data_IF_352307206166
#
_entry.id   IF_352307206166
#
_cell.length_a   1.000
_cell.length_b   1.000
_cell.length_c   1.000
_cell.angle_alpha   90.00
_cell.angle_beta   90.00
_cell.angle_gamma   90.00
#
_symmetry.space_group_name_H-M   'P 1'
#
loop_
_entity.id
_entity.type
_entity.pdbx_description
1 polymer ?
#
# COMPACT_ATOMS: atom_id res chain seq x y z
N UNK A 1 -0.69 18.83 11.64
CA UNK A 1 -0.80 19.93 11.73
C UNK A 1 -2.12 19.96 11.19
N UNK A 2 -3.01 19.12 10.40
CA UNK A 2 -4.69 18.95 10.69
C UNK A 2 -4.68 18.45 11.56
N UNK A 3 -4.48 17.50 12.39
CA UNK A 3 -4.80 16.93 13.33
C UNK A 3 -4.54 17.85 15.06
N UNK A 4 -3.88 19.03 14.51
CA UNK A 4 -3.62 19.72 15.76
C UNK A 4 -2.61 20.04 16.75
N UNK A 5 -2.03 18.80 16.61
CA UNK A 5 -0.47 18.37 17.08
C UNK A 5 0.50 19.11 17.11
N UNK A 6 0.79 19.87 15.96
CA UNK A 6 1.69 20.81 15.42
C UNK A 6 1.44 21.98 14.82
N UNK A 7 1.66 23.01 15.50
CA UNK A 7 1.65 24.27 15.14
C UNK A 7 1.94 24.80 13.80
N UNK A 8 1.72 25.20 12.71
CA UNK A 8 2.47 25.82 11.59
C UNK A 8 3.27 26.62 11.87
N UNK A 9 4.53 26.87 11.41
CA UNK A 9 5.25 28.18 11.72
C UNK A 9 4.91 29.59 10.66
N UNK A 10 4.32 29.31 9.08
CA UNK A 10 3.85 30.20 8.72
C UNK A 10 2.14 29.98 8.24
N UNK A 11 1.23 30.74 8.36
CA UNK A 11 0.46 29.91 7.27
C UNK A 11 -0.64 29.93 8.61
N UNK A 12 -2.08 29.34 8.30
CA UNK A 12 -3.49 28.69 8.96
C UNK A 12 -3.49 27.64 8.63
N UNK A 13 -4.74 26.83 9.61
CA UNK A 13 -5.81 25.67 9.23
C UNK A 13 -6.56 26.01 9.70
N UNK A 14 -7.52 25.95 9.41
CA UNK A 14 -9.36 26.52 9.55
C UNK A 14 -9.87 24.96 9.45
N UNK A 15 -9.95 23.71 10.15
CA UNK A 15 -11.19 22.87 10.16
C UNK A 15 -12.23 23.33 10.47
N UNK A 16 -13.01 22.79 10.11
CA UNK A 16 -14.77 22.94 10.17
C UNK A 16 -15.32 21.15 10.70
N UNK A 17 -15.84 21.39 11.69
CA UNK A 17 -16.17 20.10 12.23
C UNK A 17 -15.75 19.73 13.39
N UNK A 18 -16.02 18.41 13.94
CA UNK A 18 -15.39 17.40 14.98
C UNK A 18 -14.36 16.52 13.93
N UNK A 19 -13.05 17.05 13.96
CA UNK A 19 -12.30 15.98 13.80
C UNK A 19 -11.77 14.55 14.73
N UNK A 20 -11.98 13.68 14.66
CA UNK A 20 -11.07 12.59 14.68
C UNK A 20 -10.15 12.04 13.88
N UNK A 21 -8.53 12.68 14.71
CA UNK A 21 -7.27 11.66 14.74
C UNK A 21 -7.13 10.16 15.13
N UNK A 22 -6.79 9.59 13.78
CA UNK A 22 -6.42 7.84 14.22
C UNK A 22 -5.06 8.05 13.73
N UNK A 23 -4.14 8.33 14.26
CA UNK A 23 -2.42 8.55 13.88
C UNK A 23 -1.94 6.97 14.25
N UNK A 24 -1.59 6.59 15.50
CA UNK A 24 -1.29 5.42 15.95
C UNK A 24 -2.40 4.51 16.48
N UNK A 25 -2.58 3.16 16.15
CA UNK A 25 -2.52 2.27 16.86
C UNK A 25 -2.42 2.05 18.18
N UNK A 26 -3.69 2.15 19.07
CA UNK A 26 -3.68 1.89 20.50
C UNK A 26 -2.80 3.21 21.43
N UNK A 27 -2.99 4.19 20.75
CA UNK A 27 -2.26 5.42 21.62
C UNK A 27 -3.55 6.08 22.42
N UNK A 28 -3.19 6.24 24.14
CA UNK A 28 -4.61 6.26 25.59
C UNK A 28 -4.84 4.78 25.36
N UNK A 29 -4.39 3.39 24.77
CA UNK A 29 -4.76 2.66 25.57
C UNK A 29 -4.12 1.94 27.00
N UNK A 30 -4.55 1.58 27.92
CA UNK A 30 -3.98 1.21 29.09
C UNK A 30 -4.08 -0.06 29.26
N UNK A 31 -2.39 -0.92 29.81
CA UNK A 31 -2.99 -2.69 29.55
C UNK A 31 -3.53 -2.89 31.02
N UNK A 32 -3.54 -2.28 32.20
CA UNK A 32 -4.03 -2.61 33.01
C UNK A 32 -5.74 -2.51 33.17
N UNK A 33 -6.32 -1.63 32.36
CA UNK A 33 -7.43 -1.35 32.46
C UNK A 33 -8.05 -2.81 31.66
N UNK A 34 -9.38 -2.99 31.57
CA UNK A 34 -10.33 -3.58 30.84
C UNK A 34 -10.60 -2.75 29.39
N UNK A 35 -11.04 -4.23 28.52
CA UNK A 35 -11.48 -3.74 27.00
C UNK A 35 -12.64 -2.33 26.96
N UNK A 36 -13.38 -2.30 28.18
CA UNK A 36 -14.55 -1.63 28.85
C UNK A 36 -14.06 -0.51 29.02
N UNK A 37 -12.73 -0.06 29.80
CA UNK A 37 -12.63 0.91 30.44
C UNK A 37 -11.50 1.89 29.39
N UNK A 38 -11.06 0.80 28.69
CA UNK A 38 -10.17 1.50 27.28
C UNK A 38 -10.81 2.23 26.25
N UNK A 39 -12.31 1.37 26.18
CA UNK A 39 -13.06 2.40 25.44
C UNK A 39 -13.25 3.57 25.82
N UNK A 40 -13.67 3.57 26.93
CA UNK A 40 -14.26 5.15 27.79
C UNK A 40 -12.90 5.82 27.41
N UNK A 41 -11.65 5.47 27.65
CA UNK A 41 -10.42 6.05 28.03
C UNK A 41 -10.52 6.75 26.90
N UNK A 42 -10.33 5.99 26.05
CA UNK A 42 -9.62 6.41 24.38
C UNK A 42 -11.21 7.29 23.79
N UNK A 43 -12.31 7.03 24.02
CA UNK A 43 -13.36 7.59 23.44
C UNK A 43 -13.08 9.45 24.33
N UNK A 44 -12.89 9.32 25.63
CA UNK A 44 -12.66 10.71 26.05
C UNK A 44 -11.12 11.86 25.74
N UNK A 45 -10.26 10.86 24.98
CA UNK A 45 -8.97 11.48 24.31
C UNK A 45 -9.56 11.44 23.04
N UNK A 46 -10.71 11.23 22.37
CA UNK A 46 -10.71 11.74 21.35
C UNK A 46 -11.76 12.73 21.28
N UNK A 47 -12.19 13.50 22.58
CA UNK A 47 -13.32 14.48 22.97
C UNK A 47 -14.62 14.15 23.11
N UNK A 48 -14.64 12.72 23.25
CA UNK A 48 -16.17 12.40 23.36
C UNK A 48 -16.90 12.30 24.99
N UNK A 49 -17.82 12.96 25.36
CA UNK A 49 -18.35 12.81 26.02
C UNK A 49 -18.89 11.45 26.55
N UNK A 50 -19.37 11.05 28.06
CA UNK A 50 -19.42 9.92 28.76
C UNK A 50 -20.85 9.45 27.95
N UNK A 51 -21.37 10.30 27.99
CA UNK A 51 -22.74 9.75 27.45
C UNK A 51 -23.00 9.79 25.59
N UNK A 52 -21.82 10.34 24.88
CA UNK A 52 -21.75 9.84 23.61
C UNK A 52 -21.05 8.55 23.28
N UNK A 53 -20.27 8.52 24.58
CA UNK A 53 -19.22 6.82 24.50
C UNK A 53 -20.11 5.87 24.74
N UNK A 54 -21.36 6.01 25.68
CA UNK A 54 -22.54 5.49 25.74
C UNK A 54 -23.53 5.07 24.64
N UNK A 55 -23.46 5.90 24.03
CA UNK A 55 -24.55 6.02 22.82
C UNK A 55 -23.89 4.84 21.66
N UNK A 56 -22.73 4.92 21.81
CA UNK A 56 -21.91 4.23 20.73
C UNK A 56 -20.99 2.79 21.17
N UNK A 57 -21.39 2.67 22.59
CA UNK A 57 -20.46 1.47 23.23
C UNK A 57 -21.17 0.41 22.63
N UNK A 58 -22.07 -0.24 22.15
CA UNK A 58 -22.37 -1.44 21.74
C UNK A 58 -22.13 -1.99 20.34
N UNK A 59 -22.10 -0.63 19.29
CA UNK A 59 -21.67 -0.55 17.97
C UNK A 59 -20.22 -0.66 18.03
N UNK A 60 -19.86 0.07 19.06
CA UNK A 60 -17.92 -0.67 19.11
C UNK A 60 -17.20 -2.10 19.25
N UNK A 61 -18.34 -2.62 20.40
CA UNK A 61 -17.96 -4.03 20.57
C UNK A 61 -18.18 -4.81 19.87
N UNK A 62 -19.38 -4.47 18.92
CA UNK A 62 -20.20 -5.59 17.93
C UNK A 62 -19.11 -5.33 16.47
N UNK A 63 -18.77 -4.16 16.22
CA UNK A 63 -17.47 -4.09 15.04
C UNK A 63 -16.73 -4.66 15.29
N UNK A 64 -16.29 -4.71 17.29
CA UNK A 64 -14.73 -5.19 17.35
C UNK A 64 -14.64 -6.91 17.43
N UNK A 65 -15.86 -7.13 17.60
CA UNK A 65 -16.20 -8.43 17.67
C UNK A 65 -15.42 -9.22 18.71
N UNK A 66 -15.69 -8.31 19.83
CA UNK A 66 -15.09 -8.27 21.07
C UNK A 66 -15.67 -8.78 22.62
N UNK A 67 -17.26 -9.33 22.23
CA UNK A 67 -18.03 -8.88 23.46
C UNK A 67 -17.54 -10.21 24.59
N UNK A 68 -17.47 -11.29 24.36
CA UNK A 68 -17.14 -12.05 25.42
C UNK A 68 -15.51 -11.51 26.19
N UNK A 69 -14.85 -10.18 25.98
CA UNK A 69 -13.45 -10.17 26.13
C UNK A 69 -13.21 -8.79 27.13
N UNK A 70 -14.62 -7.99 26.94
CA UNK A 70 -14.66 -6.55 26.96
C UNK A 70 -14.51 -6.25 28.82
N UNK A 71 -14.54 -7.40 29.56
CA UNK A 71 -14.29 -7.41 31.04
C UNK A 71 -13.02 -7.93 31.29
N UNK A 72 -12.23 -8.22 30.19
CA UNK A 72 -10.83 -8.77 30.16
C UNK A 72 -9.54 -7.48 30.38
N UNK A 73 -8.56 -7.49 30.96
CA UNK A 73 -7.71 -6.99 30.90
C UNK A 73 -7.00 -6.72 29.58
N UNK A 74 -6.45 -5.48 29.54
CA UNK A 74 -6.43 -5.26 27.72
C UNK A 74 -4.81 -5.59 27.55
N UNK A 75 -4.15 -6.10 28.62
CA UNK A 75 -2.83 -6.62 28.38
C UNK A 75 -3.10 -8.07 28.30
N UNK A 76 -4.30 -8.71 28.63
CA UNK A 76 -4.70 -10.02 27.68
C UNK A 76 -4.93 -10.40 26.80
N UNK A 77 -5.51 -9.25 25.78
CA UNK A 77 -5.46 -9.53 24.14
C UNK A 77 -4.36 -9.74 23.34
N UNK A 78 -4.75 -10.39 22.78
CA UNK A 78 -3.67 -10.65 21.58
C UNK A 78 -3.80 -9.00 20.84
N UNK A 79 -2.42 -8.79 19.77
CA UNK A 79 -1.97 -7.75 19.14
C UNK A 79 -3.25 -7.70 18.58
N UNK A 80 -3.87 -8.41 17.69
CA UNK A 80 -4.90 -8.57 16.82
C UNK A 80 -6.51 -7.79 17.16
N UNK A 81 -6.54 -8.20 18.59
CA UNK A 81 -7.50 -7.59 19.65
C UNK A 81 -7.49 -6.27 20.02
N UNK A 82 -6.51 -6.02 20.30
CA UNK A 82 -5.82 -4.72 20.63
C UNK A 82 -5.98 -3.38 19.60
N UNK A 83 -5.84 -4.06 18.20
CA UNK A 83 -5.69 -3.50 16.98
C UNK A 83 -7.15 -3.51 16.44
N UNK A 84 -7.91 -4.45 16.76
CA UNK A 84 -9.46 -4.43 16.46
C UNK A 84 -10.61 -2.99 16.73
N UNK A 85 -10.43 -3.42 18.50
CA UNK A 85 -10.93 -2.28 19.44
C UNK A 85 -10.34 -0.88 18.92
N UNK A 86 -8.90 -0.38 19.02
CA UNK A 86 -8.57 0.75 18.56
C UNK A 86 -9.26 1.28 17.28
N UNK A 87 -8.87 0.46 16.66
CA UNK A 87 -9.88 0.91 15.59
C UNK A 87 -11.49 1.09 15.30
N UNK A 88 -12.19 0.06 15.84
CA UNK A 88 -13.19 0.38 16.14
C UNK A 88 -14.01 1.76 16.86
N UNK A 89 -13.75 2.09 17.80
CA UNK A 89 -13.55 3.35 18.51
C UNK A 89 -13.36 4.17 17.44
N UNK A 90 -12.51 4.23 16.87
CA UNK A 90 -11.68 5.35 16.41
C UNK A 90 -13.22 5.59 14.90
N UNK A 91 -13.31 4.62 14.25
CA UNK A 91 -14.57 4.32 13.11
C UNK A 91 -15.85 4.94 13.63
N UNK A 92 -16.17 4.07 15.11
CA UNK A 92 -17.70 4.59 15.63
C UNK A 92 -17.88 5.76 15.96
N UNK A 93 -16.99 6.32 16.27
CA UNK A 93 -16.66 8.09 16.85
C UNK A 93 -17.16 8.51 15.82
N UNK A 94 -18.60 8.95 15.68
CA UNK A 94 -18.91 10.39 15.19
C UNK A 94 -18.24 11.56 14.81
N UNK A 95 -17.27 11.91 14.27
CA UNK A 95 -16.82 12.68 13.56
C UNK A 95 -17.03 13.32 12.46
N UNK A 96 -16.75 14.29 12.22
CA UNK A 96 -16.94 15.09 10.52
C UNK A 96 -15.89 14.77 9.24
N UNK A 97 -14.54 14.31 10.16
CA UNK A 97 -13.46 14.76 9.78
C UNK A 97 -12.91 13.64 10.52
N UNK A 98 -12.70 12.20 9.49
CA UNK A 98 -11.32 11.32 10.26
C UNK A 98 -10.10 11.37 9.44
N UNK A 99 -9.60 11.30 10.38
CA UNK A 99 -7.69 11.30 9.43
C UNK A 99 -7.60 10.00 9.99
N UNK A 100 -6.69 9.07 8.94
CA UNK A 100 -6.64 7.52 9.16
C UNK A 100 -4.47 7.76 8.86
N UNK A 101 -3.68 7.51 9.62
CA UNK A 101 -2.20 7.76 9.52
C UNK A 101 -1.99 6.36 9.49
N UNK A 102 -1.50 5.71 8.32
CA UNK A 102 -0.84 4.18 8.46
C UNK A 102 -1.91 2.85 8.83
N UNK A 103 -2.95 3.34 9.15
CA UNK A 103 -4.22 2.25 10.14
C UNK A 103 -4.51 1.33 8.92
N UNK A 104 -4.77 0.98 8.11
CA UNK A 104 -5.62 0.26 6.82
C UNK A 104 -5.58 -1.26 7.03
N UNK A 105 -4.52 -1.37 7.14
CA UNK A 105 -3.96 -3.08 7.01
C UNK A 105 -3.72 -3.71 8.56
N UNK A 106 -5.06 -3.73 9.14
CA UNK A 106 -5.34 -4.23 10.54
C UNK A 106 -6.13 -5.32 10.90
N UNK A 107 -5.93 -6.26 11.60
CA UNK A 107 -7.01 -7.69 11.57
C UNK A 107 -6.91 -8.84 10.86
N UNK A 108 -7.69 -8.98 10.90
CA UNK A 108 -7.51 -10.35 9.81
C UNK A 108 -8.68 -10.45 8.69
N UNK A 109 -8.85 -11.22 7.43
CA UNK A 109 -9.43 -11.06 6.29
C UNK A 109 -11.19 -10.87 6.62
N UNK A 110 -11.72 -11.47 7.66
CA UNK A 110 -12.87 -10.75 8.01
C UNK A 110 -13.20 -9.70 8.71
N UNK A 111 -12.32 -9.39 9.37
CA UNK A 111 -12.52 -7.87 10.01
C UNK A 111 -11.69 -6.39 8.98
N UNK A 112 -11.16 -7.23 7.93
CA UNK A 112 -10.41 -6.12 6.99
C UNK A 112 -11.65 -6.13 5.97
N UNK A 113 -13.04 -6.81 5.58
CA UNK A 113 -14.04 -6.92 4.62
C UNK A 113 -15.10 -6.11 5.65
N UNK A 114 -14.78 -6.26 6.57
CA UNK A 114 -15.84 -4.93 7.94
C UNK A 114 -15.01 -3.46 7.69
N UNK A 115 -14.07 -3.42 7.98
CA UNK A 115 -13.32 -1.89 6.96
C UNK A 115 -14.18 -1.66 5.82
N UNK A 116 -13.78 -2.39 4.72
CA UNK A 116 -13.96 -2.06 3.30
C UNK A 116 -15.30 -1.55 3.54
N UNK A 117 -16.31 -2.27 3.87
CA UNK A 117 -17.76 -2.08 3.98
C UNK A 117 -17.80 -0.74 4.61
N UNK A 118 -17.27 -0.35 6.06
CA UNK A 118 -17.57 1.03 6.42
C UNK A 118 -16.93 1.76 5.23
N UNK A 119 -15.69 1.82 4.83
CA UNK A 119 -14.74 2.48 4.19
C UNK A 119 -16.23 2.84 2.44
N UNK A 120 -16.89 1.88 2.42
CA UNK A 120 -17.75 2.40 1.12
C UNK A 120 -19.03 3.26 1.18
N UNK A 121 -19.78 2.48 2.38
CA UNK A 121 -20.65 3.45 3.19
C UNK A 121 -20.31 4.78 3.26
N UNK A 122 -19.29 5.48 4.25
CA UNK A 122 -19.24 6.86 4.55
C UNK A 122 -18.42 7.41 3.29
N UNK A 123 -18.12 6.50 2.23
CA UNK A 123 -17.81 7.61 1.05
C UNK A 123 -19.10 7.67 -0.14
N UNK A 124 -20.19 7.11 0.73
CA UNK A 124 -21.66 7.26 -0.05
C UNK A 124 -22.13 8.93 1.08
N UNK A 125 -21.40 8.88 2.29
CA UNK A 125 -22.24 9.92 2.72
C UNK A 125 -21.08 11.55 2.58
N UNK A 126 -21.62 12.56 2.14
CA UNK A 126 -21.13 13.86 1.41
C UNK A 126 -20.98 14.84 2.79
N UNK A 127 -21.32 14.51 3.93
CA UNK A 127 -21.05 14.93 5.23
C UNK A 127 -19.35 14.49 5.68
N UNK A 128 -19.36 13.55 5.68
CA UNK A 128 -17.92 12.69 5.95
C UNK A 128 -16.64 13.45 5.07
N UNK A 129 -15.80 13.83 5.88
CA UNK A 129 -14.52 14.07 5.41
C UNK A 129 -13.68 12.61 5.69
N UNK A 130 -12.46 11.63 4.89
CA UNK A 130 -11.76 10.84 5.37
C UNK A 130 -10.68 11.05 4.96
N UNK A 131 -9.30 11.35 5.47
CA UNK A 131 -8.00 11.73 5.01
C UNK A 131 -7.54 10.27 5.37
N UNK A 132 -6.62 9.73 4.38
CA UNK A 132 -6.05 8.73 4.67
C UNK A 132 -4.29 9.22 4.17
N UNK A 133 -3.97 8.51 5.09
CA UNK A 133 -2.18 8.78 5.28
C UNK A 133 -1.67 7.52 5.06
N UNK A 134 -0.70 7.16 3.85
CA UNK A 134 -0.48 5.98 3.40
C UNK A 134 0.33 5.90 2.47
N UNK A 135 1.41 4.81 2.51
CA UNK A 135 2.52 4.60 1.21
C UNK A 135 1.72 3.23 0.74
N UNK A 136 0.68 2.97 0.86
CA UNK A 136 0.06 1.81 -0.01
C UNK A 136 -0.97 2.48 -1.09
N UNK A 137 -0.51 2.26 -1.94
CA UNK A 137 -0.87 2.53 -3.37
C UNK A 137 -2.15 2.26 -3.63
N UNK A 138 -2.51 0.48 -3.28
CA UNK A 138 -3.66 -0.15 -3.26
C UNK A 138 -4.59 0.38 -2.66
N UNK A 139 -4.52 1.06 -1.18
CA UNK A 139 -5.56 1.33 -0.63
C UNK A 139 -5.64 2.88 -0.92
N UNK A 140 -4.87 3.41 -1.73
CA UNK A 140 -5.15 5.06 -2.06
C UNK A 140 -6.15 4.45 -3.47
N UNK A 141 -6.09 3.58 -4.01
CA UNK A 141 -6.47 3.31 -5.51
C UNK A 141 -8.15 2.84 -5.29
N UNK A 142 -8.32 2.03 -3.65
CA UNK A 142 -9.41 1.45 -3.55
C UNK A 142 -10.21 2.05 -2.80
N UNK A 143 -9.71 3.36 -1.74
CA UNK A 143 -10.64 4.33 -0.72
C UNK A 143 -10.86 5.28 -1.17
N UNK A 144 -9.82 6.39 -1.95
CA UNK A 144 -9.92 7.45 -1.53
C UNK A 144 -10.20 7.78 -3.22
N UNK A 145 -10.57 9.10 -3.27
CA UNK A 145 -11.44 9.77 -4.92
C UNK A 145 -10.34 10.29 -5.18
N UNK A 146 -10.09 11.22 -4.49
CA UNK A 146 -8.35 12.22 -4.78
C UNK A 146 -7.41 11.81 -3.99
N UNK A 147 -5.90 11.99 -4.60
CA UNK A 147 -5.05 11.92 -3.27
C UNK A 147 -3.96 13.07 -3.90
N UNK A 148 -3.22 13.31 -2.99
CA UNK A 148 -1.91 14.27 -2.41
C UNK A 148 -0.69 13.55 -2.62
N UNK A 149 0.19 13.77 -3.07
CA UNK A 149 1.14 13.47 -3.04
C UNK A 149 2.24 14.61 -2.65
N UNK A 150 2.90 13.77 -1.36
CA UNK A 150 4.22 14.83 -0.80
C UNK A 150 5.67 14.69 -0.93
N UNK A 151 6.57 15.02 -1.04
CA UNK A 151 7.87 15.02 -1.48
C UNK A 151 8.63 16.13 -0.92
N UNK A 152 9.43 15.90 0.05
CA UNK A 152 10.24 17.02 0.87
C UNK A 152 9.64 17.76 1.24
N UNK A 153 8.46 17.99 1.37
CA UNK A 153 7.44 19.02 2.32
C UNK A 153 6.58 19.97 1.69
N UNK A 154 6.75 19.81 -0.08
CA UNK A 154 6.42 20.46 -1.10
C UNK A 154 5.16 18.93 -1.70
N UNK A 155 3.98 19.99 -2.11
CA UNK A 155 3.40 18.88 -2.97
C UNK A 155 3.22 18.66 -4.59
N UNK A 156 3.93 17.47 -4.51
CA UNK A 156 4.65 17.74 -6.21
C UNK A 156 3.59 16.84 -7.24
N UNK A 157 2.23 15.98 -6.52
CA UNK A 157 1.23 15.71 -7.57
C UNK A 157 -0.14 16.19 -6.31
N UNK A 158 -1.59 16.39 -6.96
CA UNK A 158 -2.43 16.37 -6.42
C UNK A 158 -3.28 16.08 -7.95
N UNK A 159 -4.57 15.67 -7.12
CA UNK A 159 -5.79 15.20 -8.25
C UNK A 159 -6.42 13.94 -8.05
N UNK A 160 -6.51 12.57 -9.44
CA UNK A 160 -7.10 11.62 -9.45
C UNK A 160 -6.28 10.94 -8.50
N UNK A 161 -6.70 10.04 -8.04
CA UNK A 161 -6.07 8.91 -7.39
C UNK A 161 -5.01 7.64 -7.66
N UNK A 162 -5.66 7.33 -8.84
CA UNK A 162 -4.88 6.97 -9.94
C UNK A 162 -3.22 6.98 -10.78
N UNK A 163 -3.70 8.84 -11.34
CA UNK A 163 -2.65 9.69 -11.48
C UNK A 163 -1.42 9.10 -10.41
N UNK A 164 -2.01 10.27 -9.48
CA UNK A 164 -0.90 10.49 -8.43
C UNK A 164 -0.60 9.02 -8.04
N UNK A 165 -1.22 7.90 -7.74
CA UNK A 165 -0.39 6.81 -7.23
C UNK A 165 0.52 6.14 -8.54
N UNK A 166 0.55 6.46 -9.52
CA UNK A 166 0.88 6.29 -10.58
C UNK A 166 2.52 6.82 -10.85
N UNK A 167 2.17 8.24 -10.26
CA UNK A 167 3.35 9.32 -10.58
C UNK A 167 4.16 8.82 -9.04
N UNK A 168 3.96 8.32 -7.89
CA UNK A 168 4.53 7.61 -6.32
C UNK A 168 4.80 7.13 -6.41
N UNK A 169 4.60 5.38 -7.87
CA UNK A 169 5.34 4.54 -7.75
C UNK A 169 6.75 5.24 -9.23
N UNK A 170 6.39 6.25 -9.66
CA UNK A 170 7.69 6.40 -10.87
C UNK A 170 8.65 7.17 -9.95
N UNK A 171 8.38 8.22 -9.12
CA UNK A 171 9.09 8.75 -8.05
C UNK A 171 10.28 7.90 -6.97
N UNK A 172 9.45 7.14 -6.58
CA UNK A 172 9.90 5.67 -5.65
C UNK A 172 11.11 5.24 -6.65
N UNK A 173 10.89 4.58 -7.85
CA UNK A 173 11.60 3.90 -9.04
C UNK A 173 12.95 5.18 -9.29
N UNK A 174 12.68 6.03 -9.61
CA UNK A 174 13.59 7.01 -10.33
C UNK A 174 14.35 7.59 -8.61
N UNK A 175 13.86 7.42 -7.67
CA UNK A 175 14.71 7.79 -6.05
C UNK A 175 15.82 6.76 -5.84
N UNK A 176 15.14 5.07 -6.18
CA UNK A 176 16.16 4.46 -6.27
C UNK A 176 17.39 4.03 -6.91
N UNK A 177 17.22 5.15 -8.11
CA UNK A 177 17.80 4.99 -9.49
C UNK A 177 19.27 5.82 -8.95
N UNK A 178 18.92 6.91 -8.51
CA UNK A 178 19.63 8.19 -8.12
C UNK A 178 20.43 8.15 -6.70
N UNK A 179 20.06 6.82 -5.91
CA UNK A 179 20.44 6.63 -4.91
C UNK A 179 21.63 5.42 -4.99
N UNK A 180 21.83 4.73 -6.24
CA UNK A 180 22.39 3.56 -6.29
C UNK A 180 23.43 4.43 -7.78
N UNK A 181 23.47 5.42 -8.14
CA UNK A 181 24.48 5.99 -8.61
C UNK A 181 26.07 6.18 -7.68
N UNK A 182 25.87 6.86 -6.64
CA UNK A 182 26.65 6.92 -5.66
C UNK A 182 27.28 5.84 -4.90
N UNK A 183 26.62 5.09 -5.18
CA UNK A 183 28.25 3.53 -4.45
C UNK A 183 28.66 3.14 -4.99
N UNK A 184 28.76 3.03 -6.94
CA UNK A 184 29.45 2.34 -7.75
C UNK A 184 28.85 1.02 -8.08
N UNK A 185 27.36 1.27 -6.93
CA UNK A 185 26.82 -0.32 -6.98
C UNK A 185 25.73 -0.73 -8.93
N UNK A 186 25.92 -1.98 -9.11
CA UNK A 186 25.05 -2.16 -10.38
C UNK A 186 23.15 -1.70 -10.11
N UNK A 187 23.01 -1.47 -11.23
CA UNK A 187 21.64 -1.65 -11.19
C UNK A 187 20.91 -2.82 -10.60
N UNK A 188 19.57 -2.79 -9.97
CA UNK A 188 18.49 -3.56 -9.48
C UNK A 188 18.61 -5.04 -10.04
N UNK A 189 18.87 -5.90 -9.38
CA UNK A 189 18.82 -7.33 -10.27
C UNK A 189 20.95 -7.64 -10.84
N UNK A 190 21.51 -7.10 -10.72
CA UNK A 190 22.96 -6.16 -11.18
C UNK A 190 23.63 -6.92 -10.64
N UNK A 191 24.73 -7.71 -10.94
CA UNK A 191 26.01 -7.79 -10.07
C UNK A 191 27.21 -7.85 -10.42
N UNK A 192 28.20 -7.87 -10.04
CA UNK A 192 29.91 -7.98 -10.77
C UNK A 192 29.76 -9.61 -11.85
N UNK A 193 29.11 -10.22 -11.17
CA UNK A 193 29.06 -12.08 -12.23
C UNK A 193 28.34 -11.33 -13.76
N UNK A 194 27.19 -10.73 -13.49
CA UNK A 194 25.99 -9.96 -14.60
C UNK A 194 26.03 -8.42 -14.20
N UNK A 195 26.95 -8.04 -15.29
CA UNK A 195 27.18 -6.38 -15.30
C UNK A 195 26.21 -5.86 -15.90
N UNK A 196 25.10 -6.36 -17.16
CA UNK A 196 24.23 -6.25 -18.04
C UNK A 196 23.12 -7.00 -18.49
N UNK A 197 22.11 -6.74 -17.93
CA UNK A 197 20.72 -7.43 -18.38
C UNK A 197 19.82 -6.15 -18.68
N UNK A 198 19.41 -6.26 -20.23
CA UNK A 198 18.47 -5.35 -20.91
C UNK A 198 17.54 -6.25 -21.62
N UNK A 199 16.03 -5.76 -21.56
CA UNK A 199 15.27 -6.20 -22.53
C UNK A 199 14.80 -5.33 -23.65
N UNK A 200 14.90 -5.73 -24.65
CA UNK A 200 14.54 -4.68 -25.94
C UNK A 200 13.46 -5.48 -26.72
N UNK A 201 12.25 -4.78 -27.09
CA UNK A 201 11.42 -5.08 -27.57
C UNK A 201 12.15 -4.95 -29.35
N UNK A 202 11.50 -5.98 -29.92
CA UNK A 202 11.55 -6.26 -31.39
C UNK A 202 10.61 -6.10 -32.11
N UNK A 203 9.33 -6.28 -31.72
CA UNK A 203 7.60 -6.25 -31.76
C UNK A 203 7.34 -4.94 -31.41
N UNK A 204 6.08 -4.34 -32.28
CA UNK A 204 5.77 -2.87 -31.86
C UNK A 204 5.06 -3.33 -30.01
N UNK A 205 5.34 -2.50 -28.93
CA UNK A 205 4.83 -2.69 -27.55
C UNK A 205 3.35 -2.90 -27.62
N UNK A 206 2.68 -2.95 -28.47
CA UNK A 206 1.16 -2.81 -28.97
C UNK A 206 1.01 -4.11 -29.86
N UNK A 207 0.55 -5.56 -29.28
CA UNK A 207 0.88 -6.51 -30.56
C UNK A 207 -1.27 -6.92 -29.80
N UNK A 208 -1.89 -7.35 -31.31
CA UNK A 208 -2.88 -8.06 -31.37
C UNK A 208 -2.74 -9.26 -30.82
N UNK A 209 -4.08 -9.52 -29.99
CA UNK A 209 -4.13 -11.26 -29.28
C UNK A 209 -3.95 -12.07 -30.79
N UNK A 210 -3.07 -13.07 -30.72
CA UNK A 210 -2.65 -14.17 -31.33
C UNK A 210 -1.77 -14.43 -32.05
N UNK A 211 -0.86 -12.80 -32.16
CA UNK A 211 0.65 -12.39 -32.54
C UNK A 211 1.52 -12.84 -31.47
N UNK A 212 2.53 -13.18 -31.34
CA UNK A 212 3.86 -13.29 -30.61
C UNK A 212 4.22 -12.05 -30.04
N UNK A 213 5.17 -11.78 -29.40
CA UNK A 213 6.23 -10.76 -28.44
C UNK A 213 7.19 -11.09 -28.59
N UNK A 214 7.86 -10.38 -29.72
CA UNK A 214 9.23 -10.96 -30.16
C UNK A 214 10.37 -9.48 -29.38
N UNK A 215 11.43 -10.16 -28.44
CA UNK A 215 11.99 -9.39 -27.72
C UNK A 215 13.40 -9.85 -27.76
N UNK A 216 14.59 -9.09 -27.75
CA UNK A 216 15.74 -9.16 -27.72
C UNK A 216 16.40 -8.88 -26.02
N UNK A 217 17.04 -9.66 -25.61
CA UNK A 217 17.51 -10.03 -24.26
C UNK A 217 18.99 -9.80 -24.20
N UNK A 218 19.40 -9.08 -24.41
CA UNK A 218 20.95 -8.34 -24.55
C UNK A 218 21.24 -8.38 -22.67
N UNK A 219 22.77 -9.50 -22.50
CA UNK A 219 23.34 -9.64 -21.08
C UNK A 219 24.65 -9.80 -21.47
N UNK A 220 25.74 -9.72 -20.49
CA UNK A 220 27.02 -9.59 -20.38
C UNK A 220 27.13 -10.61 -18.52
N UNK A 221 27.40 -11.71 -18.90
CA UNK A 221 28.12 -12.55 -18.09
C UNK A 221 29.51 -12.75 -17.95
N UNK A 222 30.19 -12.16 -16.88
CA UNK A 222 31.69 -12.59 -16.12
C UNK A 222 32.00 -13.85 -15.80
N UNK A 223 31.04 -14.47 -15.31
CA UNK A 223 31.21 -15.90 -14.91
C UNK A 223 31.10 -17.00 -15.46
N UNK A 224 32.03 -18.26 -15.69
CA UNK A 224 31.32 -19.36 -15.90
C UNK A 224 30.75 -20.45 -15.64
N UNK A 225 29.89 -20.19 -14.14
CA UNK A 225 29.42 -20.90 -14.09
C UNK A 225 27.98 -21.04 -14.58
N UNK A 226 27.09 -21.93 -13.88
CA UNK A 226 25.12 -22.17 -14.52
C UNK A 226 24.91 -21.10 -13.88
N UNK A 227 24.53 -19.89 -14.79
CA UNK A 227 23.55 -18.84 -14.62
C UNK A 227 22.33 -19.11 -15.35
N UNK A 228 21.57 -18.48 -14.91
CA UNK A 228 20.13 -19.16 -15.47
C UNK A 228 19.77 -17.69 -15.19
N UNK A 229 18.72 -17.30 -16.99
CA UNK A 229 17.75 -15.96 -16.74
C UNK A 229 16.42 -16.52 -17.40
N UNK A 230 15.49 -15.90 -15.79
CA UNK A 230 14.12 -15.96 -16.14
C UNK A 230 13.44 -14.97 -16.31
N UNK A 231 12.10 -14.79 -16.52
CA UNK A 231 11.26 -13.91 -17.34
C UNK A 231 9.96 -14.12 -16.46
N UNK A 232 9.16 -13.13 -16.02
CA UNK A 232 8.24 -13.11 -15.64
C UNK A 232 7.45 -11.97 -15.85
N UNK A 233 6.24 -12.30 -16.31
CA UNK A 233 5.04 -11.24 -16.95
C UNK A 233 4.42 -10.81 -16.04
N UNK A 234 3.92 -9.74 -15.80
CA UNK A 234 2.68 -9.35 -14.82
C UNK A 234 1.79 -8.64 -15.33
N UNK A 235 0.85 -9.09 -14.70
CA UNK A 235 -0.69 -7.90 -15.32
C UNK A 235 -0.58 -6.26 -14.50
N UNK A 236 -0.57 -5.37 -15.43
CA UNK A 236 -0.18 -4.39 -14.40
C UNK A 236 -1.79 -3.84 -13.76
N UNK A 237 -2.64 -4.11 -14.84
CA UNK A 237 -4.47 -3.62 -14.08
C UNK A 237 -4.82 -4.55 -13.21
N UNK A 238 -4.73 -5.79 -13.05
CA UNK A 238 -5.11 -7.14 -12.43
C UNK A 238 -4.29 -7.23 -10.76
N UNK A 239 -2.63 -6.81 -11.04
CA UNK A 239 -1.75 -7.14 -10.17
C UNK A 239 -1.51 -8.72 -10.21
N UNK A 240 0.11 -8.80 -10.31
CA UNK A 240 0.06 -10.39 -10.05
C UNK A 240 0.86 -10.96 -11.05
N UNK A 241 1.99 -12.16 -11.01
CA UNK A 241 2.04 -12.39 -11.71
C UNK A 241 1.50 -13.67 -12.42
N UNK A 242 1.35 -13.70 -13.65
CA UNK A 242 0.87 -14.56 -14.84
C UNK A 242 1.53 -15.86 -15.19
N UNK A 243 2.70 -15.35 -15.34
CA UNK A 243 3.65 -16.34 -16.19
C UNK A 243 5.36 -16.03 -15.66
N UNK A 244 5.86 -17.40 -15.08
CA UNK A 244 7.25 -17.35 -14.84
C UNK A 244 7.43 -18.30 -15.50
N UNK A 245 9.04 -18.16 -15.87
CA UNK A 245 9.52 -18.67 -17.18
C UNK A 245 10.86 -19.85 -16.12
N UNK A 246 10.75 -19.78 -14.90
CA UNK A 246 11.16 -20.68 -14.07
C UNK A 246 12.72 -21.06 -14.53
N UNK A 247 13.24 -22.51 -14.73
CA UNK A 247 14.82 -22.21 -15.24
C UNK A 247 14.87 -22.38 -17.30
N UNK A 248 14.24 -21.30 -17.43
CA UNK A 248 14.16 -21.82 -19.39
C UNK A 248 15.08 -21.01 -20.41
N UNK A 249 16.16 -20.30 -19.56
CA UNK A 249 17.27 -20.05 -20.05
C UNK A 249 18.16 -19.97 -19.43
N UNK A 250 19.32 -21.27 -19.64
CA UNK A 250 20.61 -21.66 -19.01
C UNK A 250 21.51 -20.54 -20.14
N UNK A 251 22.92 -19.88 -18.99
CA UNK A 251 23.72 -19.32 -20.08
C UNK A 251 24.67 -20.07 -19.78
N UNK A 252 25.36 -19.99 -20.75
CA UNK A 252 26.62 -21.26 -20.94
C UNK A 252 27.91 -20.53 -21.31
N UNK A 253 27.79 -18.85 -21.90
CA UNK A 253 29.16 -18.39 -21.92
C UNK A 253 29.16 -17.11 -21.84
N UNK A 254 30.32 -17.20 -20.96
CA UNK A 254 31.16 -15.54 -20.56
C UNK A 254 31.25 -14.37 -21.74
N UNK A 255 31.05 -13.47 -21.70
CA UNK A 255 30.99 -12.02 -22.72
C UNK A 255 29.43 -11.89 -22.47
N UNK A 256 29.56 -10.90 -24.07
CA UNK A 256 28.46 -10.21 -24.25
C UNK A 256 27.23 -10.78 -24.76
N UNK A 257 26.07 -11.01 -24.95
CA UNK A 257 25.64 -12.01 -25.80
C UNK A 257 23.99 -11.06 -25.75
N UNK A 258 23.67 -11.75 -27.29
CA UNK A 258 22.22 -11.26 -27.35
C UNK A 258 21.31 -12.83 -27.39
N UNK A 259 20.26 -13.13 -26.96
CA UNK A 259 19.14 -14.05 -27.25
C UNK A 259 17.67 -13.40 -27.95
N UNK A 260 17.75 -13.67 -28.77
CA UNK A 260 16.60 -13.58 -29.42
C UNK A 260 15.24 -14.17 -28.73
N UNK A 261 14.16 -13.90 -28.66
CA UNK A 261 13.04 -14.61 -27.75
C UNK A 261 11.96 -14.15 -28.04
N UNK A 262 10.88 -15.08 -27.77
CA UNK A 262 9.23 -15.00 -28.52
C UNK A 262 8.55 -15.43 -27.69
N UNK A 263 7.31 -14.56 -26.66
CA UNK A 263 6.59 -14.92 -25.84
C UNK A 263 5.32 -14.89 -26.87
N UNK A 264 4.63 -16.13 -26.50
CA UNK A 264 3.38 -16.32 -27.18
C UNK A 264 2.21 -15.95 -26.40
N UNK A 265 1.64 -15.04 -26.99
CA UNK A 265 0.56 -13.78 -26.10
C UNK A 265 -0.51 -14.26 -26.71
N UNK A 266 -1.22 -15.62 -27.27
CA UNK A 266 -2.43 -16.24 -27.69
C UNK A 266 -2.77 -17.16 -26.26
N UNK A 267 -2.10 -17.06 -25.33
CA UNK A 267 -2.75 -17.60 -24.05
C UNK A 267 -3.27 -16.84 -23.30
N UNK A 268 -3.01 -15.28 -23.36
CA UNK A 268 -3.23 -14.20 -22.87
C UNK A 268 -4.44 -13.54 -23.13
N UNK A 269 -5.46 -13.22 -22.23
CA UNK A 269 -6.21 -12.33 -22.77
C UNK A 269 -6.11 -10.74 -22.87
N UNK A 270 -7.05 -9.48 -23.38
CA UNK A 270 -6.52 -8.35 -23.34
C UNK A 270 -6.11 -7.54 -22.33
N UNK A 271 -5.19 -6.99 -21.95
CA UNK A 271 -4.56 -6.60 -20.73
C UNK A 271 -2.66 -5.70 -21.08
N UNK A 272 -2.77 -4.97 -20.12
CA UNK A 272 -1.64 -4.19 -19.91
C UNK A 272 -0.72 -5.30 -19.21
N UNK A 273 0.53 -5.67 -19.61
CA UNK A 273 1.40 -6.32 -19.20
C UNK A 273 2.74 -6.17 -19.04
N UNK A 274 3.85 -5.88 -18.17
CA UNK A 274 5.01 -5.79 -17.82
C UNK A 274 5.93 -6.93 -17.41
N UNK A 275 6.70 -7.37 -18.92
CA UNK A 275 7.85 -8.36 -19.30
C UNK A 275 9.20 -7.88 -18.05
N UNK A 276 9.69 -8.56 -17.26
CA UNK A 276 10.54 -8.32 -16.66
C UNK A 276 11.42 -9.69 -16.63
N UNK A 277 12.91 -9.73 -16.41
CA UNK A 277 14.16 -10.74 -16.81
C UNK A 277 15.00 -10.42 -15.31
N UNK A 278 15.12 -11.35 -14.87
CA UNK A 278 16.05 -11.55 -13.67
C UNK A 278 17.17 -12.98 -14.16
N UNK A 279 18.29 -12.47 -13.20
CA UNK A 279 19.53 -13.82 -13.48
C UNK A 279 19.90 -14.06 -12.10
#
# INVERSE_FOLDING_TARGET
IISQIYVPEQGSVMVKGKLVPFIELGVGFNPELTGRENVYLNGALLGFTHEEIDAMYDDIVEFAELEDFMDQKLKNYSSGMQVRLAFSVAIKAQGDILVLDEVLAVGDEAFQRKCDNFFAEIKKDPTKTVILVTHSMDAVKKYCNNAILIKDGEIIASGDKNDVADRYTEENLTAKKQKKQVDGAYEQGLNEACPLLKIKPVSKVVVNGGSPFDFDLEYESRDSGDLFITFTLFDVKRGGIIYDSADSLRIVKQGHHTAHLQLPLNLFTNGDFRLQAAM
#
